data_IF_606877208581
#
_entry.id   IF_606877208581
#
_cell.length_a   1.000
_cell.length_b   1.000
_cell.length_c   1.000
_cell.angle_alpha   90.00
_cell.angle_beta   90.00
_cell.angle_gamma   90.00
#
_symmetry.space_group_name_H-M   'P 1'
#
loop_
_entity.id
_entity.type
_entity.pdbx_description
1 polymer ?
#
# COMPACT_ATOMS: atom_id res chain seq x y z
N UNK A 1 52.89 2.91 23.82
CA UNK A 1 52.26 3.80 23.39
C UNK A 1 51.75 2.84 21.86
N UNK A 2 50.47 1.92 22.07
CA UNK A 2 50.20 1.64 20.70
C UNK A 2 49.17 2.72 19.83
N UNK A 3 49.65 2.71 18.82
CA UNK A 3 48.31 3.82 18.07
C UNK A 3 47.09 3.03 18.04
N UNK A 4 46.15 3.83 18.71
CA UNK A 4 44.93 4.08 18.36
C UNK A 4 44.34 3.60 16.67
N UNK A 5 44.18 2.74 16.51
CA UNK A 5 43.58 2.97 14.69
C UNK A 5 42.33 3.78 14.65
N UNK A 6 42.36 4.73 14.64
CA UNK A 6 41.35 5.88 13.90
C UNK A 6 40.46 4.93 13.28
N UNK A 7 39.16 5.13 13.65
CA UNK A 7 37.87 4.30 12.97
C UNK A 7 38.06 4.98 11.35
N UNK A 8 37.94 4.45 10.54
CA UNK A 8 37.98 4.76 8.78
C UNK A 8 36.22 5.73 9.24
N UNK A 9 36.39 6.50 8.31
CA UNK A 9 35.18 7.61 7.94
C UNK A 9 34.42 6.50 7.33
N UNK A 10 33.18 6.51 8.00
CA UNK A 10 32.02 5.59 7.16
C UNK A 10 31.76 6.75 5.36
N UNK A 11 31.41 5.34 4.58
CA UNK A 11 31.26 5.63 3.53
C UNK A 11 30.09 6.27 3.00
N UNK A 12 30.03 7.15 2.61
CA UNK A 12 28.79 7.82 2.05
C UNK A 12 27.95 6.70 1.50
N UNK A 13 26.78 7.04 1.95
CA UNK A 13 25.16 6.03 1.46
C UNK A 13 25.11 6.39 -0.10
N UNK A 14 24.53 5.69 -0.95
CA UNK A 14 23.45 6.07 -2.48
C UNK A 14 23.20 7.26 -1.82
N UNK A 15 22.12 7.68 -1.50
CA UNK A 15 21.21 8.33 -0.70
C UNK A 15 22.34 9.66 -0.73
N UNK A 16 23.05 9.69 0.18
CA UNK A 16 24.16 10.87 -0.14
C UNK A 16 24.55 11.19 -0.63
N UNK A 17 25.36 10.29 -1.63
CA UNK A 17 26.22 10.67 -2.83
C UNK A 17 25.43 11.01 -3.52
N UNK A 18 23.99 10.35 -4.12
CA UNK A 18 22.91 11.41 -5.25
C UNK A 18 22.85 12.52 -4.64
N UNK A 19 22.69 12.91 -3.31
CA UNK A 19 22.01 14.63 -2.82
C UNK A 19 23.22 15.32 -3.07
N UNK A 20 24.30 14.90 -2.63
CA UNK A 20 25.43 15.94 -3.31
C UNK A 20 25.03 16.63 -4.57
N UNK A 21 24.21 15.91 -5.46
CA UNK A 21 24.77 16.59 -7.01
C UNK A 21 23.18 16.65 -7.41
N UNK A 22 22.30 16.01 -6.51
CA UNK A 22 21.12 16.43 -6.76
C UNK A 22 20.61 18.23 -7.35
N UNK A 23 19.78 18.64 -8.47
CA UNK A 23 19.49 19.41 -8.72
C UNK A 23 17.74 19.64 -8.44
N UNK A 24 17.63 20.00 -8.09
CA UNK A 24 15.49 20.14 -7.88
C UNK A 24 14.73 21.00 -8.37
N UNK A 25 14.18 20.80 -9.38
CA UNK A 25 13.18 21.97 -10.02
C UNK A 25 12.39 23.12 -9.07
N UNK A 26 12.42 22.22 -8.21
CA UNK A 26 11.31 23.36 -6.87
C UNK A 26 11.58 22.81 -5.57
N UNK A 27 11.18 23.68 -4.50
CA UNK A 27 11.48 22.98 -3.54
C UNK A 27 10.56 21.92 -2.64
N UNK A 28 9.58 21.84 -3.12
CA UNK A 28 8.77 20.70 -3.13
C UNK A 28 9.56 19.39 -2.90
N UNK A 29 9.91 19.26 -4.28
CA UNK A 29 10.44 18.34 -4.89
C UNK A 29 11.89 17.89 -3.98
N UNK A 30 12.50 18.73 -3.58
CA UNK A 30 13.80 18.86 -2.68
C UNK A 30 13.47 18.30 -1.44
N UNK A 31 12.12 18.79 -1.02
CA UNK A 31 11.84 18.62 0.03
C UNK A 31 11.20 17.21 0.50
N UNK A 32 10.34 16.52 -0.63
CA UNK A 32 9.98 14.96 -0.72
C UNK A 32 11.22 14.17 -0.91
N UNK A 33 12.61 14.76 -1.64
CA UNK A 33 13.79 13.92 -1.79
C UNK A 33 14.12 13.75 -0.13
N UNK A 34 14.17 14.87 0.30
CA UNK A 34 15.08 14.56 1.79
C UNK A 34 13.92 14.11 2.93
N UNK A 35 12.78 14.02 2.95
CA UNK A 35 11.57 13.08 3.40
C UNK A 35 11.90 11.73 3.11
N UNK A 36 11.51 10.84 2.18
CA UNK A 36 11.30 9.71 1.75
C UNK A 36 12.50 8.99 1.41
N UNK A 37 13.58 9.57 0.51
CA UNK A 37 14.89 8.94 -0.26
C UNK A 37 15.54 8.40 1.50
N UNK A 38 15.76 8.89 2.11
CA UNK A 38 16.45 8.42 3.20
C UNK A 38 15.75 6.32 3.66
N UNK A 39 14.60 6.21 4.11
CA UNK A 39 13.82 5.32 4.23
C UNK A 39 14.04 4.40 2.87
N UNK A 40 13.93 4.65 1.79
CA UNK A 40 14.13 3.83 0.67
C UNK A 40 15.68 3.42 0.58
N UNK A 41 16.79 4.03 0.99
CA UNK A 41 17.79 3.78 1.26
C UNK A 41 17.98 2.90 2.11
N UNK A 42 17.51 2.94 3.62
CA UNK A 42 17.91 2.45 4.15
C UNK A 42 16.82 0.95 4.38
N UNK A 43 15.87 0.72 3.71
CA UNK A 43 14.95 -0.28 3.41
C UNK A 43 15.90 -1.55 2.04
N UNK A 44 16.07 -0.96 1.82
CA UNK A 44 17.30 -1.36 0.30
C UNK A 44 18.46 -1.70 0.67
N UNK A 45 19.44 -0.99 1.95
CA UNK A 45 20.35 -1.37 2.69
C UNK A 45 20.09 -2.86 3.82
N UNK A 46 19.27 -2.74 4.22
CA UNK A 46 18.66 -3.54 5.60
C UNK A 46 18.27 -5.21 4.35
N UNK A 47 17.38 -4.72 3.45
CA UNK A 47 17.34 -6.17 2.54
C UNK A 47 18.22 -6.80 1.34
N UNK A 48 19.22 -6.15 1.71
CA UNK A 48 20.36 -6.65 0.89
C UNK A 48 20.95 -6.20 -0.51
N UNK A 49 19.95 -5.68 -1.12
CA UNK A 49 20.00 -4.86 -2.65
C UNK A 49 21.39 -4.71 -2.31
N UNK A 50 22.23 -5.13 -3.72
CA UNK A 50 23.24 -4.50 -4.32
C UNK A 50 23.28 -2.75 -4.46
N UNK A 51 25.07 -2.42 -4.21
CA UNK A 51 25.18 -1.26 -4.53
C UNK A 51 24.19 -0.42 -5.89
N UNK A 52 24.62 -1.05 -6.86
CA UNK A 52 24.08 -0.85 -8.03
C UNK A 52 22.72 -0.93 -8.12
N UNK A 53 22.24 -1.57 -8.18
CA UNK A 53 20.42 -1.63 -7.67
C UNK A 53 20.12 0.03 -6.99
N UNK A 54 20.75 -0.29 -5.85
CA UNK A 54 20.39 0.69 -4.65
C UNK A 54 20.42 1.91 -5.30
N UNK A 55 21.99 2.02 -6.36
CA UNK A 55 21.29 3.66 -6.88
C UNK A 55 20.31 3.53 -7.95
N UNK A 56 20.19 2.70 -8.95
CA UNK A 56 19.16 2.70 -10.04
C UNK A 56 17.77 2.92 -9.46
N UNK A 57 17.82 2.25 -8.61
CA UNK A 57 16.28 2.75 -7.35
C UNK A 57 15.80 4.21 -6.88
N UNK A 58 16.95 4.10 -6.87
CA UNK A 58 17.31 5.95 -5.82
C UNK A 58 17.09 6.78 -7.28
N UNK A 59 17.38 6.83 -8.36
CA UNK A 59 17.51 7.82 -9.31
C UNK A 59 15.55 7.37 -9.97
N UNK A 60 15.29 6.27 -9.80
CA UNK A 60 14.05 6.17 -10.40
C UNK A 60 13.38 6.99 -9.50
N UNK A 61 13.77 6.89 -8.09
CA UNK A 61 12.61 7.40 -7.20
C UNK A 61 12.82 9.27 -7.70
N UNK A 62 14.40 9.42 -7.19
CA UNK A 62 14.43 10.69 -7.43
C UNK A 62 14.00 11.47 -9.06
N UNK A 63 13.71 10.88 -10.13
CA UNK A 63 13.51 11.32 -11.68
C UNK A 63 12.56 10.75 -12.07
N UNK A 64 11.57 10.19 -11.67
CA UNK A 64 10.46 9.96 -12.24
C UNK A 64 9.11 9.97 -10.90
N UNK A 65 9.50 9.52 -9.61
CA UNK A 65 8.39 9.85 -8.70
C UNK A 65 8.04 11.04 -8.00
N UNK A 66 9.22 11.84 -7.32
CA UNK A 66 9.63 12.92 -6.75
C UNK A 66 9.32 13.99 -7.03
N UNK A 67 8.92 13.61 -8.57
CA UNK A 67 8.14 14.96 -9.63
C UNK A 67 6.74 15.05 -9.57
N UNK A 68 6.26 13.38 -9.11
CA UNK A 68 4.94 13.03 -9.86
C UNK A 68 4.44 13.13 -8.10
N UNK A 69 4.99 13.40 -7.05
CA UNK A 69 4.55 13.34 -5.57
C UNK A 69 3.89 14.81 -5.57
N UNK A 70 3.84 16.04 -6.87
CA UNK A 70 3.34 17.21 -6.31
C UNK A 70 4.09 18.08 -5.07
N UNK A 71 2.85 18.92 -4.77
CA UNK A 71 3.34 19.83 -3.69
C UNK A 71 3.63 18.93 -2.59
N UNK A 72 4.49 19.69 -1.85
CA UNK A 72 4.81 19.32 0.12
C UNK A 72 3.37 19.69 0.74
N UNK A 73 2.80 18.91 1.63
CA UNK A 73 1.78 19.14 2.20
C UNK A 73 1.88 20.00 2.93
N UNK A 74 1.86 21.03 2.90
CA UNK A 74 2.20 22.62 3.92
C UNK A 74 0.75 23.10 4.40
N UNK A 75 -0.09 22.90 3.78
CA UNK A 75 -1.69 23.40 4.34
C UNK A 75 -2.72 22.44 4.46
N UNK A 76 -3.91 22.47 4.64
CA UNK A 76 -4.58 21.90 5.21
C UNK A 76 -5.68 21.34 3.75
N UNK A 77 -5.14 22.16 2.77
CA UNK A 77 -6.10 22.05 1.07
C UNK A 77 -5.29 21.34 0.11
N UNK A 78 -4.13 20.99 0.59
CA UNK A 78 -2.90 19.76 0.14
C UNK A 78 -4.10 18.73 -0.15
N UNK A 79 -3.77 18.16 -1.46
CA UNK A 79 -4.46 16.41 -1.44
C UNK A 79 -4.36 15.49 -0.67
N UNK A 80 -4.77 14.80 -0.15
CA UNK A 80 -5.29 13.60 0.70
C UNK A 80 -5.04 12.45 0.19
N UNK A 81 -4.04 11.67 -0.08
CA UNK A 81 -3.97 10.18 -0.74
C UNK A 81 -4.35 9.03 0.41
N UNK A 82 -5.69 8.54 -0.12
CA UNK A 82 -6.38 7.15 -0.19
C UNK A 82 -5.22 5.92 -0.04
N UNK A 83 -4.08 6.28 -0.59
CA UNK A 83 -2.59 5.42 -0.53
C UNK A 83 -1.83 5.36 1.23
N UNK A 84 -2.24 5.84 1.63
CA UNK A 84 -2.11 6.19 2.94
C UNK A 84 -3.08 6.33 4.14
N UNK A 85 -2.77 5.50 5.16
CA UNK A 85 -3.47 6.73 5.98
C UNK A 85 -3.23 7.71 6.69
N UNK A 86 -2.42 8.22 6.67
CA UNK A 86 -1.66 9.98 7.15
C UNK A 86 -2.43 10.54 5.66
N UNK A 87 -2.61 10.38 4.42
CA UNK A 87 -3.07 11.19 3.59
C UNK A 87 -1.85 11.65 2.52
N UNK A 88 -0.42 11.30 3.04
CA UNK A 88 0.68 10.95 2.07
C UNK A 88 0.74 10.24 0.64
N UNK A 89 0.82 10.84 -0.49
CA UNK A 89 0.85 10.19 -1.41
C UNK A 89 1.77 9.31 -2.09
N UNK A 90 2.47 8.56 -0.92
CA UNK A 90 3.97 7.82 -0.88
C UNK A 90 4.02 6.57 0.30
N UNK A 91 3.82 4.78 -0.07
CA UNK A 91 4.01 4.27 0.67
C UNK A 91 5.30 3.35 0.33
N UNK A 92 5.65 2.59 1.01
CA UNK A 92 7.44 2.35 0.70
C UNK A 92 6.70 0.93 1.78
N UNK A 93 6.86 -0.34 1.51
CA UNK A 93 6.96 -1.88 1.51
C UNK A 93 7.55 -2.61 1.28
N UNK A 94 8.20 -3.67 2.15
CA UNK A 94 8.89 -4.55 2.00
C UNK A 94 7.82 -5.83 2.30
N UNK A 95 8.68 -6.82 1.25
CA UNK A 95 8.27 -8.06 0.93
C UNK A 95 9.38 -8.99 1.68
N UNK A 96 8.91 -9.84 2.60
CA UNK A 96 9.74 -10.92 3.35
C UNK A 96 9.00 -12.21 2.81
N UNK A 97 10.45 -13.12 2.43
CA UNK A 97 9.94 -14.71 1.96
C UNK A 97 11.16 -15.60 2.69
N UNK A 98 10.92 -16.37 2.48
CA UNK A 98 12.03 -17.29 2.94
C UNK A 98 12.66 -18.01 2.30
N UNK A 99 14.12 -17.91 1.97
CA UNK A 99 14.90 -18.76 1.16
C UNK A 99 15.01 -17.42 0.06
N UNK A 100 14.65 -16.29 0.53
CA UNK A 100 14.64 -14.78 -1.06
C UNK A 100 14.86 -13.76 -0.24
N UNK A 101 15.63 -13.03 -1.39
CA UNK A 101 15.74 -11.97 -0.97
C UNK A 101 14.64 -10.99 -0.57
N UNK A 102 14.63 -10.02 0.74
CA UNK A 102 13.55 -9.29 0.38
C UNK A 102 13.12 -8.41 -0.73
N UNK A 103 12.14 -7.86 -1.18
CA UNK A 103 11.24 -6.98 -1.95
C UNK A 103 10.67 -5.26 -1.59
N UNK A 104 11.59 -4.82 -1.95
CA UNK A 104 11.23 -3.30 -1.65
C UNK A 104 10.25 -3.01 -2.51
N UNK A 105 9.19 -2.18 -2.09
CA UNK A 105 7.95 -2.13 -3.26
C UNK A 105 7.85 -0.04 -3.05
N UNK A 106 7.65 0.26 -3.62
CA UNK A 106 6.57 1.84 -3.28
C UNK A 106 5.85 1.86 -3.92
N UNK A 107 4.26 2.39 -3.58
CA UNK A 107 3.00 2.64 -4.33
C UNK A 107 3.02 4.46 -3.94
N UNK A 108 2.80 5.22 -5.24
CA UNK A 108 2.50 6.30 -4.65
C UNK A 108 0.98 6.45 -6.00
N UNK A 109 0.89 8.04 -4.87
CA UNK A 109 -0.73 8.13 -5.66
C UNK A 109 0.17 10.12 -6.61
N UNK A 110 0.01 9.59 -7.87
CA UNK A 110 0.52 10.91 -8.49
C UNK A 110 -0.44 12.44 -8.35
N UNK A 111 -0.17 13.25 -7.56
CA UNK A 111 -0.56 14.51 -7.79
C UNK A 111 0.48 15.80 -8.29
N UNK A 112 -0.74 16.87 -8.47
CA UNK A 112 0.00 18.29 -8.93
C UNK A 112 -0.73 19.15 -8.05
N UNK A 113 -0.23 20.47 -7.97
CA UNK A 113 -1.07 21.70 -7.72
C UNK A 113 -2.47 21.94 -8.17
N UNK A 114 -2.68 21.01 -9.46
CA UNK A 114 -4.35 20.84 -9.55
C UNK A 114 -5.20 20.05 -8.91
N UNK A 115 -4.40 18.98 -8.15
CA UNK A 115 -5.21 17.76 -8.12
C UNK A 115 -6.32 18.78 -6.34
N UNK A 116 -7.49 17.95 -6.63
CA UNK A 116 -8.47 19.02 -6.01
C UNK A 116 -9.24 19.82 -6.19
N UNK A 117 -8.62 20.59 -6.83
CA UNK A 117 -9.07 22.12 -7.38
C UNK A 117 -10.41 21.30 -7.56
N UNK A 118 -10.86 22.61 -8.82
CA UNK A 118 -12.30 22.63 -9.77
C UNK A 118 -11.50 22.05 -10.55
N UNK A 119 -10.31 22.41 -11.36
CA UNK A 119 -9.62 21.55 -12.56
C UNK A 119 -9.46 20.20 -12.51
N UNK A 120 -9.13 19.82 -11.19
CA UNK A 120 -8.82 17.99 -11.07
C UNK A 120 -9.24 18.15 -9.99
N UNK A 121 -11.19 17.83 -9.43
CA UNK A 121 -11.10 17.20 -8.01
C UNK A 121 -11.15 15.89 -7.85
N UNK A 122 -10.91 15.04 -8.40
CA UNK A 122 -10.88 13.66 -8.51
C UNK A 122 -9.36 13.33 -8.96
N UNK A 123 -8.20 13.86 -9.14
CA UNK A 123 -6.79 13.77 -9.14
C UNK A 123 -7.08 12.92 -10.69
N UNK A 124 -7.51 12.52 -11.45
CA UNK A 124 -7.46 12.06 -12.92
C UNK A 124 -6.17 12.21 -13.60
N UNK A 125 -5.83 13.47 -13.36
CA UNK A 125 -5.05 14.42 -14.72
C UNK A 125 -3.15 13.24 -14.42
N UNK A 126 -2.77 14.07 -12.92
CA UNK A 126 -1.05 13.20 -12.77
C UNK A 126 -0.79 11.57 -12.79
N UNK A 127 -2.45 10.90 -12.48
CA UNK A 127 -2.65 9.74 -12.77
C UNK A 127 -2.18 9.27 -14.18
N UNK A 128 -2.71 9.44 -15.55
CA UNK A 128 -3.16 9.07 -16.46
C UNK A 128 -1.16 10.19 -17.30
N UNK A 129 -1.03 11.01 -16.98
CA UNK A 129 0.28 11.73 -17.21
C UNK A 129 1.56 10.43 -16.40
N UNK A 130 1.24 9.97 -15.45
CA UNK A 130 2.55 9.34 -14.92
C UNK A 130 2.10 7.90 -15.67
N UNK A 131 1.15 7.18 -15.94
CA UNK A 131 1.56 5.94 -16.74
C UNK A 131 1.65 6.18 -18.00
N UNK A 132 1.48 7.43 -18.47
CA UNK A 132 1.75 7.51 -19.69
C UNK A 132 3.11 7.07 -19.93
N UNK A 133 3.86 8.25 -18.70
CA UNK A 133 5.29 8.27 -18.80
C UNK A 133 6.03 7.05 -18.65
N UNK A 134 5.94 6.87 -18.18
CA UNK A 134 5.99 4.89 -17.77
C UNK A 134 6.35 3.79 -18.97
N UNK A 135 5.00 4.35 -19.95
CA UNK A 135 5.46 4.11 -21.26
C UNK A 135 6.58 3.89 -21.84
N UNK A 136 6.62 5.70 -22.23
CA UNK A 136 8.40 6.38 -22.56
C UNK A 136 9.02 5.73 -21.90
N UNK A 137 9.40 5.36 -20.63
CA UNK A 137 10.83 4.52 -19.98
C UNK A 137 11.18 3.56 -20.41
N UNK A 138 10.25 2.71 -20.73
CA UNK A 138 10.30 1.11 -21.84
C UNK A 138 10.86 0.07 -20.71
N UNK A 139 10.56 0.34 -19.38
CA UNK A 139 10.29 -0.72 -18.42
C UNK A 139 10.11 -1.70 -19.11
N UNK A 140 10.83 -3.01 -18.61
CA UNK A 140 10.85 -4.12 -19.34
C UNK A 140 9.55 -4.71 -19.18
N UNK A 141 8.67 -5.32 -19.98
CA UNK A 141 7.20 -6.29 -19.64
C UNK A 141 5.74 -5.11 -19.36
N UNK A 142 6.25 -3.77 -19.46
CA UNK A 142 5.04 -2.66 -18.86
C UNK A 142 3.99 -2.47 -20.30
N UNK A 143 2.85 -3.11 -19.64
CA UNK A 143 1.65 -2.98 -20.51
C UNK A 143 0.24 -2.80 -19.55
N UNK A 144 0.03 -1.35 -19.82
CA UNK A 144 -1.53 -0.52 -19.18
C UNK A 144 -2.87 -0.66 -19.47
N UNK A 145 -2.35 -1.76 -20.54
CA UNK A 145 -3.82 -1.44 -21.46
C UNK A 145 -5.39 -2.40 -20.84
N UNK A 146 -4.69 -2.84 -20.01
CA UNK A 146 -6.04 -3.80 -19.47
C UNK A 146 -6.46 -3.13 -18.21
N UNK A 147 -5.86 -2.23 -17.23
CA UNK A 147 -5.60 -1.65 -16.31
C UNK A 147 -6.46 -0.17 -16.63
N UNK A 148 -6.30 0.28 -18.00
CA UNK A 148 -6.72 1.39 -18.70
C UNK A 148 -8.12 1.32 -18.61
N UNK A 149 -8.89 0.28 -19.53
CA UNK A 149 -9.76 -0.44 -19.17
C UNK A 149 -10.88 -0.21 -17.92
N UNK A 150 -10.05 -0.81 -17.15
CA UNK A 150 -10.53 -1.01 -15.43
C UNK A 150 -10.82 0.96 -15.16
N UNK A 151 -9.85 1.27 -15.16
CA UNK A 151 -9.95 3.17 -15.03
C UNK A 151 -10.95 3.87 -15.68
N UNK A 152 -11.63 3.20 -17.32
CA UNK A 152 -12.37 3.85 -17.75
C UNK A 152 -13.59 3.67 -17.04
N UNK A 153 -13.44 2.03 -16.57
CA UNK A 153 -15.01 1.42 -16.13
C UNK A 153 -15.44 1.95 -14.72
N UNK A 154 -14.37 2.04 -14.00
CA UNK A 154 -14.54 2.35 -12.49
C UNK A 154 -14.43 3.74 -11.95
N UNK A 155 -13.85 5.04 -13.15
CA UNK A 155 -13.69 6.00 -12.41
C UNK A 155 -14.54 7.24 -13.03
N UNK A 156 -14.72 8.00 -12.50
CA UNK A 156 -15.63 8.87 -12.90
C UNK A 156 -15.30 10.02 -13.85
N UNK A 157 -16.15 9.85 -14.90
CA UNK A 157 -16.01 10.75 -16.09
C UNK A 157 -16.27 12.18 -16.35
N UNK A 158 -15.98 13.06 -17.19
CA UNK A 158 -15.95 14.60 -17.16
C UNK A 158 -17.28 14.56 -16.96
N UNK A 159 -18.42 14.20 -17.49
CA UNK A 159 -20.27 13.98 -17.21
C UNK A 159 -20.12 14.28 -15.88
N UNK A 160 -19.94 12.62 -15.07
CA UNK A 160 -20.32 12.55 -13.47
C UNK A 160 -19.43 13.47 -12.76
N UNK A 161 -18.46 13.97 -13.05
CA UNK A 161 -17.70 15.15 -12.32
C UNK A 161 -18.52 16.54 -12.46
N UNK A 162 -19.02 17.10 -13.65
CA UNK A 162 -20.09 18.04 -13.98
C UNK A 162 -21.35 17.60 -12.91
N UNK A 163 -21.94 16.28 -12.86
CA UNK A 163 -23.42 15.98 -12.03
C UNK A 163 -22.51 16.08 -10.86
N UNK A 164 -21.76 15.45 -10.50
CA UNK A 164 -20.93 15.77 -9.00
C UNK A 164 -21.47 17.26 -8.55
N UNK A 165 -20.86 18.46 -9.26
CA UNK A 165 -20.26 19.43 -8.92
C UNK A 165 -21.79 20.59 -9.09
N UNK A 166 -22.38 19.99 -9.84
CA UNK A 166 -23.98 20.92 -10.49
C UNK A 166 -25.32 19.83 -9.43
N UNK A 167 -25.39 19.25 -8.63
CA UNK A 167 -26.22 18.76 -7.61
C UNK A 167 -25.74 18.27 -6.48
N UNK A 168 -24.14 19.00 -5.83
CA UNK A 168 -23.51 19.58 -5.05
C UNK A 168 -23.13 17.47 -4.17
N UNK A 169 -23.09 16.36 -4.98
CA UNK A 169 -23.08 15.03 -4.99
C UNK A 169 -22.17 15.19 -3.28
N UNK A 170 -22.42 14.90 -2.57
CA UNK A 170 -21.10 14.26 -1.28
C UNK A 170 -20.78 13.20 -1.61
N UNK A 171 -19.33 12.94 -2.28
CA UNK A 171 -18.97 11.99 -2.15
C UNK A 171 -17.54 11.04 -1.32
N UNK A 172 -17.54 11.92 -0.35
CA UNK A 172 -16.85 11.20 1.22
C UNK A 172 -15.56 12.02 1.18
N UNK A 173 -14.46 11.57 1.81
CA UNK A 173 -13.02 11.92 1.66
C UNK A 173 -12.23 11.48 1.23
N UNK A 174 -12.75 10.12 1.05
CA UNK A 174 -11.58 8.82 -0.08
C UNK A 174 -11.85 9.38 -1.85
N UNK A 175 -10.87 9.97 -1.89
CA UNK A 175 -10.99 10.72 -3.67
C UNK A 175 -10.35 10.25 -4.64
N UNK A 176 -9.47 9.41 -3.83
CA UNK A 176 -8.86 8.83 -4.97
C UNK A 176 -9.08 7.92 -5.87
N UNK A 177 -8.16 7.96 -7.02
CA UNK A 177 -9.34 7.30 -8.49
C UNK A 177 -8.23 6.19 -9.29
N UNK A 178 -7.40 6.66 -9.55
CA UNK A 178 -6.11 5.23 -9.97
C UNK A 178 -4.75 5.62 -9.32
N UNK A 179 -3.88 4.94 -9.17
CA UNK A 179 -2.22 4.77 -8.42
C UNK A 179 -1.45 3.78 -8.60
N UNK A 180 -0.39 4.18 -9.00
CA UNK A 180 0.17 2.57 -9.18
C UNK A 180 1.43 2.51 -8.15
N UNK A 181 1.73 1.08 -8.43
CA UNK A 181 2.81 0.90 -6.95
C UNK A 181 3.71 0.05 -8.15
N UNK A 182 4.75 -0.07 -7.43
CA UNK A 182 6.32 -0.45 -8.56
C UNK A 182 7.01 -1.73 -7.26
N UNK A 183 7.57 -2.85 -7.92
CA UNK A 183 8.06 -4.10 -7.32
C UNK A 183 9.26 -3.66 -7.79
N UNK A 184 10.63 -3.73 -6.51
CA UNK A 184 11.96 -3.01 -7.24
C UNK A 184 11.90 -4.59 -7.03
N UNK A 185 12.77 -5.33 -8.12
CA UNK A 185 13.28 -6.37 -8.01
C UNK A 185 14.21 -7.21 -9.17
N UNK A 186 15.79 -7.50 -8.74
CA UNK A 186 16.72 -7.95 -9.23
C UNK A 186 16.88 -7.22 -11.08
N UNK A 187 17.01 -5.48 -10.70
CA UNK A 187 17.25 -4.74 -11.68
C UNK A 187 15.73 -4.38 -12.33
N UNK A 188 15.13 -5.25 -12.16
CA UNK A 188 13.64 -4.68 -13.20
C UNK A 188 13.11 -3.79 -12.37
N UNK A 189 12.02 -3.17 -12.47
CA UNK A 189 10.75 -2.26 -11.98
C UNK A 189 9.35 -2.89 -13.01
N UNK A 190 8.98 -3.82 -11.63
CA UNK A 190 7.11 -4.29 -12.32
C UNK A 190 6.01 -3.06 -11.48
N UNK A 191 4.98 -2.91 -12.55
CA UNK A 191 3.89 -2.02 -12.24
C UNK A 191 2.78 -2.67 -11.76
N UNK A 192 2.11 -2.07 -10.83
CA UNK A 192 1.01 -2.19 -10.51
C UNK A 192 0.13 -0.98 -10.88
N UNK A 193 -1.37 -1.21 -11.51
CA UNK A 193 -2.09 0.19 -10.93
C UNK A 193 -3.43 -0.70 -9.70
N UNK A 194 -3.41 0.49 -9.39
CA UNK A 194 -4.59 0.05 -8.68
C UNK A 194 -5.70 1.45 -8.83
N UNK A 195 -7.03 0.65 -8.71
CA UNK A 195 -8.25 1.80 -9.14
C UNK A 195 -9.40 1.40 -8.12
N UNK A 196 -10.06 2.84 -8.08
CA UNK A 196 -10.74 3.09 -6.96
C UNK A 196 -12.46 3.39 -7.22
N UNK A 197 -12.86 2.60 -7.44
CA UNK A 197 -14.68 2.64 -7.69
C UNK A 197 -15.61 3.91 -6.94
N UNK A 198 -15.28 3.89 -5.82
CA UNK A 198 -16.03 4.47 -4.57
C UNK A 198 -16.47 6.16 -5.19
N UNK A 199 -15.76 6.93 -5.63
CA UNK A 199 -16.58 8.23 -6.21
C UNK A 199 -17.72 8.06 -7.28
N UNK A 200 -16.94 6.70 -8.60
CA UNK A 200 -18.02 6.31 -9.54
C UNK A 200 -19.63 5.58 -8.83
N UNK A 201 -19.19 5.01 -8.07
CA UNK A 201 -20.46 4.38 -6.96
C UNK A 201 -21.25 5.34 -6.40
N UNK A 202 -20.75 6.30 -5.83
CA UNK A 202 -21.56 7.08 -5.33
C UNK A 202 -22.49 7.96 -6.55
N UNK A 203 -21.78 8.76 -7.56
CA UNK A 203 -22.62 9.63 -8.20
C UNK A 203 -23.33 8.91 -9.32
N UNK A 204 -23.02 7.57 -9.51
CA UNK A 204 -23.92 6.77 -10.78
C UNK A 204 -25.18 5.94 -9.61
N UNK A 205 -24.93 5.75 -8.62
CA UNK A 205 -26.09 5.03 -7.52
C UNK A 205 -25.89 3.43 -7.95
N UNK A 206 -24.76 3.20 -8.48
CA UNK A 206 -24.56 1.79 -8.60
C UNK A 206 -23.35 0.62 -8.03
N UNK A 207 -24.48 -0.29 -7.09
CA UNK A 207 -23.30 -0.89 -6.40
C UNK A 207 -22.06 -1.31 -6.88
N UNK A 208 -20.87 -1.70 -5.75
CA UNK A 208 -19.52 -1.20 -6.38
C UNK A 208 -19.08 -2.84 -6.52
N UNK A 209 -19.86 -3.41 -5.77
CA UNK A 209 -19.68 -5.24 -6.94
C UNK A 209 -20.29 -5.06 -8.51
N UNK A 210 -21.24 -4.46 -8.06
CA UNK A 210 -21.59 -4.41 -9.57
C UNK A 210 -20.72 -3.79 -10.81
N UNK A 211 -20.16 -2.69 -10.60
CA UNK A 211 -19.63 -1.98 -11.57
C UNK A 211 -17.92 -2.91 -11.60
N UNK A 212 -17.41 -3.49 -10.82
CA UNK A 212 -16.27 -4.30 -10.17
C UNK A 212 -16.51 -5.77 -11.32
N UNK A 213 -17.59 -5.99 -10.89
CA UNK A 213 -17.79 -7.63 -11.92
C UNK A 213 -18.15 -7.17 -13.30
N UNK A 214 -19.04 -6.14 -13.19
CA UNK A 214 -19.38 -6.16 -14.68
C UNK A 214 -18.11 -5.76 -15.33
N UNK A 215 -17.13 -5.16 -15.20
CA UNK A 215 -15.70 -4.39 -15.72
C UNK A 215 -14.85 -5.51 -15.88
N UNK A 216 -15.06 -6.74 -15.12
CA UNK A 216 -14.08 -7.93 -15.20
C UNK A 216 -14.81 -9.03 -16.28
N UNK A 217 -16.19 -9.28 -15.95
CA UNK A 217 -16.10 -9.81 -16.95
C UNK A 217 -16.39 -9.33 -18.52
N UNK A 218 -15.84 -8.34 -19.11
CA UNK A 218 -15.93 -7.96 -19.98
C UNK A 218 -14.43 -7.93 -21.04
N UNK A 219 -13.52 -8.58 -19.51
CA UNK A 219 -12.00 -8.97 -19.66
C UNK A 219 -11.88 -10.61 -19.30
N UNK A 220 -12.98 -11.00 -19.14
CA UNK A 220 -12.99 -13.11 -19.31
C UNK A 220 -12.23 -13.40 -20.27
N UNK A 221 -11.99 -12.76 -21.41
CA UNK A 221 -11.90 -13.27 -22.29
C UNK A 221 -10.04 -13.77 -22.42
N UNK A 222 -9.57 -12.68 -21.60
CA UNK A 222 -7.86 -12.41 -21.10
C UNK A 222 -8.03 -13.35 -19.57
N UNK A 223 -8.55 -12.69 -18.92
CA UNK A 223 -8.59 -13.32 -17.50
C UNK A 223 -8.22 -15.07 -17.53
N UNK A 224 -9.28 -15.58 -17.92
CA UNK A 224 -9.59 -17.33 -18.32
C UNK A 224 -10.14 -17.71 -16.54
N UNK A 225 -10.98 -16.85 -15.83
CA UNK A 225 -11.01 -17.38 -14.71
C UNK A 225 -12.76 -17.02 -14.22
N UNK A 226 -13.32 -17.31 -15.00
CA UNK A 226 -14.85 -16.95 -14.61
C UNK A 226 -15.07 -18.27 -13.40
N UNK A 227 -14.74 -19.23 -13.22
CA UNK A 227 -14.80 -19.94 -12.20
C UNK A 227 -14.62 -19.62 -11.00
N UNK A 228 -13.58 -18.76 -11.01
CA UNK A 228 -12.97 -18.27 -9.51
C UNK A 228 -13.55 -17.06 -9.09
N UNK A 229 -14.20 -16.05 -10.32
CA UNK A 229 -14.92 -15.20 -10.15
C UNK A 229 -16.39 -15.36 -9.08
N UNK A 230 -16.85 -16.71 -10.08
CA UNK A 230 -18.29 -17.00 -9.48
C UNK A 230 -18.36 -17.55 -8.00
N UNK A 231 -17.16 -18.10 -7.57
CA UNK A 231 -17.23 -18.25 -6.57
C UNK A 231 -16.84 -17.39 -5.45
N UNK A 232 -16.32 -15.84 -5.76
CA UNK A 232 -16.53 -15.03 -4.70
C UNK A 232 -17.28 -14.41 -5.00
N UNK A 233 -17.93 -14.02 -6.21
CA UNK A 233 -19.64 -13.54 -5.92
C UNK A 233 -20.69 -14.20 -5.45
N UNK A 234 -20.47 -15.69 -5.31
CA UNK A 234 -21.75 -16.25 -4.40
C UNK A 234 -21.64 -16.10 -2.92
N UNK A 235 -19.86 -16.09 -2.58
CA UNK A 235 -19.60 -15.82 -1.36
C UNK A 235 -20.25 -14.09 -0.81
N UNK A 236 -19.99 -13.27 -1.57
CA UNK A 236 -20.14 -11.80 -1.42
C UNK A 236 -21.39 -11.83 -1.28
N UNK A 237 -22.82 -12.40 -2.24
CA UNK A 237 -23.86 -12.40 -2.35
C UNK A 237 -23.91 -13.11 -1.30
N UNK A 238 -23.93 -14.43 -0.85
CA UNK A 238 -24.75 -14.81 0.34
C UNK A 238 -23.90 -14.30 1.64
N UNK A 239 -22.93 -13.47 1.95
CA UNK A 239 -22.71 -12.79 3.38
C UNK A 239 -22.73 -11.46 3.12
N UNK A 240 -23.62 -11.05 2.19
CA UNK A 240 -24.09 -9.46 1.82
C UNK A 240 -23.00 -8.51 2.09
N UNK A 241 -22.08 -8.69 1.61
CA UNK A 241 -20.52 -8.22 1.52
C UNK A 241 -19.90 -7.66 0.49
N UNK A 242 -20.72 -7.79 -0.74
CA UNK A 242 -20.79 -6.99 -2.11
C UNK A 242 -20.05 -5.56 -2.09
N UNK A 243 -20.81 -4.55 -0.80
CA UNK A 243 -20.42 -3.12 -0.57
C UNK A 243 -18.99 -3.25 -0.02
N UNK A 244 -18.46 -4.01 0.53
CA UNK A 244 -17.05 -3.89 0.76
C UNK A 244 -16.03 -3.70 0.13
N UNK A 245 -16.41 -4.17 -1.23
CA UNK A 245 -15.01 -3.75 -2.00
C UNK A 245 -14.63 -2.48 -2.06
N UNK A 246 -13.14 -2.40 -1.48
CA UNK A 246 -12.55 -1.35 -1.75
C UNK A 246 -11.73 -0.58 -2.90
N UNK A 247 -10.92 -1.49 -3.54
CA UNK A 247 -10.35 -0.98 -4.63
C UNK A 247 -9.94 -2.56 -5.14
N UNK A 248 -9.49 -2.32 -6.44
CA UNK A 248 -8.57 -3.57 -7.42
C UNK A 248 -7.58 -2.82 -7.84
N UNK A 249 -6.64 -4.17 -7.68
CA UNK A 249 -5.52 -3.96 -8.15
C UNK A 249 -4.97 -5.17 -9.20
N UNK A 250 -4.52 -4.49 -10.34
CA UNK A 250 -4.07 -5.32 -11.50
C UNK A 250 -2.35 -5.16 -11.84
N UNK A 251 -1.35 -6.24 -11.97
CA UNK A 251 -0.56 -6.17 -12.89
C UNK A 251 -0.08 -5.49 -13.90
N UNK A 252 0.46 -4.09 -14.40
CA UNK A 252 0.67 -3.71 -15.32
C UNK A 252 1.30 -4.48 -16.23
N UNK A 253 1.46 -5.57 -17.23
CA UNK A 253 1.78 -6.88 -17.72
C UNK A 253 1.18 -6.84 -19.13
N UNK A 254 1.68 -7.65 -19.89
CA UNK A 254 0.93 -8.66 -20.90
C UNK A 254 -0.24 -9.39 -20.35
N UNK A 255 -1.43 -8.90 -21.36
CA UNK A 255 -2.72 -9.51 -21.08
C UNK A 255 -3.11 -11.03 -20.35
N UNK A 256 -2.49 -11.79 -20.99
CA UNK A 256 -2.00 -13.46 -20.96
C UNK A 256 -1.61 -13.69 -20.01
N UNK A 257 -0.73 -12.98 -19.30
CA UNK A 257 -0.45 -12.87 -17.83
C UNK A 257 -0.86 -12.20 -16.88
N UNK A 258 -2.01 -11.35 -17.03
CA UNK A 258 -2.67 -10.88 -16.00
C UNK A 258 -3.34 -11.09 -14.68
N UNK A 259 -2.85 -10.76 -13.95
CA UNK A 259 -3.09 -11.35 -12.25
C UNK A 259 -3.96 -10.15 -11.42
N UNK A 260 -5.28 -10.07 -11.22
CA UNK A 260 -5.69 -9.00 -10.64
C UNK A 260 -6.79 -9.77 -9.19
N UNK A 261 -6.58 -8.45 -8.40
CA UNK A 261 -6.79 -8.48 -6.94
C UNK A 261 -8.52 -7.79 -6.56
N UNK A 262 -9.09 -8.10 -5.93
CA UNK A 262 -10.37 -7.39 -5.57
C UNK A 262 -9.82 -7.43 -3.90
N UNK A 263 -10.05 -6.38 -3.18
CA UNK A 263 -9.40 -5.98 -2.48
C UNK A 263 -10.88 -5.47 -1.58
N UNK A 264 -10.75 -6.00 -0.22
CA UNK A 264 -11.92 -6.16 0.66
C UNK A 264 -11.64 -5.03 2.11
N UNK A 265 -12.67 -4.97 2.71
CA UNK A 265 -12.55 -3.93 4.15
C UNK A 265 -13.77 -4.32 4.87
N UNK A 266 -13.23 -4.68 6.27
CA UNK A 266 -14.62 -4.89 7.17
C UNK A 266 -14.26 -4.72 8.46
N UNK A 267 -15.28 -3.68 9.12
CA UNK A 267 -15.35 -3.27 10.42
C UNK A 267 -14.61 -4.30 11.87
N UNK A 268 -15.25 -5.67 11.04
CA UNK A 268 -15.05 -6.74 12.58
C UNK A 268 -13.74 -7.17 12.41
N UNK A 269 -12.54 -6.86 13.44
CA UNK A 269 -11.22 -7.21 13.44
C UNK A 269 -10.97 -8.14 14.33
N UNK A 270 -11.56 -9.38 14.19
CA UNK A 270 -10.97 -10.77 15.03
C UNK A 270 -10.89 -11.58 14.26
N UNK A 271 -10.01 -12.90 14.74
CA UNK A 271 -9.41 -14.09 14.12
C UNK A 271 -11.02 -14.43 13.47
N UNK A 272 -11.99 -14.90 13.78
CA UNK A 272 -13.04 -15.05 13.68
C UNK A 272 -13.52 -15.06 11.41
N UNK A 273 -13.46 -13.31 11.82
CA UNK A 273 -13.60 -12.89 10.48
C UNK A 273 -12.30 -13.18 9.52
N UNK A 274 -11.04 -13.30 10.36
CA UNK A 274 -9.99 -13.59 9.35
C UNK A 274 -9.86 -14.50 8.47
N UNK A 275 -10.26 -15.94 9.46
CA UNK A 275 -10.52 -17.01 8.83
C UNK A 275 -11.65 -17.60 7.94
N UNK A 276 -13.30 -16.34 8.07
CA UNK A 276 -14.05 -16.36 7.20
C UNK A 276 -13.73 -15.79 6.34
N UNK A 277 -12.99 -14.71 5.80
CA UNK A 277 -12.48 -14.43 4.74
C UNK A 277 -11.84 -15.15 3.96
N UNK A 278 -10.56 -15.70 4.86
CA UNK A 278 -8.99 -16.36 3.66
C UNK A 278 -9.58 -17.59 3.32
N UNK A 279 -11.00 -18.31 4.09
CA UNK A 279 -11.49 -19.18 3.23
C UNK A 279 -13.00 -18.99 2.55
N UNK A 280 -12.96 -18.30 1.90
CA UNK A 280 -14.55 -17.45 1.37
C UNK A 280 -15.84 -18.17 2.05
N UNK A 281 -15.87 -18.40 3.57
CA UNK A 281 -16.78 -18.80 4.36
C UNK A 281 -16.46 -20.49 3.96
N UNK A 282 -15.64 -20.66 4.08
CA UNK A 282 -15.16 -22.64 3.75
C UNK A 282 -15.08 -22.92 2.46
N UNK A 283 -15.29 -22.50 1.42
CA UNK A 283 -15.19 -23.06 0.33
C UNK A 283 -14.40 -23.31 -0.48
N UNK A 284 -12.94 -22.85 0.64
CA UNK A 284 -11.30 -23.10 -0.25
C UNK A 284 -11.46 -23.78 1.42
N UNK A 285 -11.04 -25.17 0.93
CA UNK A 285 -10.89 -26.21 2.08
C UNK A 285 -9.89 -27.39 2.15
N UNK A 286 -8.93 -27.13 0.44
CA UNK A 286 -7.61 -27.96 0.06
C UNK A 286 -6.68 -27.66 1.43
N UNK A 287 -5.98 -28.77 1.32
CA UNK A 287 -4.97 -28.86 1.95
C UNK A 287 -4.18 -27.50 2.27
N UNK A 288 -3.52 -27.16 0.97
CA UNK A 288 -2.76 -26.02 1.14
C UNK A 288 -3.50 -24.45 1.79
N UNK A 289 -4.64 -24.47 1.70
CA UNK A 289 -6.01 -23.37 2.15
C UNK A 289 -5.63 -23.77 3.92
N UNK A 290 -5.99 -24.92 4.48
CA UNK A 290 -6.34 -25.50 5.91
C UNK A 290 -4.57 -25.06 6.25
N UNK A 291 -3.20 -25.43 5.72
CA UNK A 291 -1.97 -25.37 5.97
C UNK A 291 -2.04 -23.21 6.62
N UNK A 292 -2.08 -22.56 5.15
CA UNK A 292 -1.82 -21.56 5.44
C UNK A 292 -3.09 -20.48 6.44
N UNK A 293 -3.83 -21.41 6.86
CA UNK A 293 -4.79 -20.67 7.33
C UNK A 293 -3.96 -21.07 8.77
N UNK A 294 -4.08 -22.49 9.49
CA UNK A 294 -2.96 -22.20 10.54
C UNK A 294 -1.89 -21.61 11.10
N UNK A 295 -0.78 -21.35 9.85
CA UNK A 295 0.17 -20.63 10.11
C UNK A 295 -0.23 -18.93 10.04
N UNK A 296 -1.40 -18.88 9.51
CA UNK A 296 -2.70 -17.39 9.82
C UNK A 296 -2.70 -17.25 11.19
N UNK A 297 -2.99 -18.11 11.99
CA UNK A 297 -3.54 -18.26 13.04
C UNK A 297 -2.67 -17.94 13.98
N UNK A 298 -1.11 -18.34 13.79
CA UNK A 298 -0.17 -17.96 14.26
C UNK A 298 0.70 -16.91 14.21
N UNK A 299 0.72 -16.11 13.21
CA UNK A 299 1.04 -14.71 12.79
C UNK A 299 -0.11 -14.32 14.05
N UNK A 300 -1.18 -14.44 13.55
CA UNK A 300 -2.57 -13.37 14.28
C UNK A 300 -1.99 -13.49 16.15
N UNK A 301 -1.77 -14.29 16.18
CA UNK A 301 -1.81 -14.10 17.83
C UNK A 301 -0.41 -14.06 18.11
N UNK A 302 0.36 -13.79 17.67
CA UNK A 302 2.27 -13.36 17.87
C UNK A 302 2.11 -11.70 17.65
N UNK A 303 1.60 -11.52 16.48
CA UNK A 303 1.55 -10.29 16.79
C UNK A 303 0.66 -9.24 17.64
N UNK A 304 -0.36 -10.18 17.89
CA UNK A 304 -1.45 -10.17 19.09
C UNK A 304 -2.25 -8.63 18.72
N UNK A 305 -2.70 -8.22 17.81
CA UNK A 305 -3.72 -7.17 16.78
C UNK A 305 -4.96 -7.31 18.07
N UNK A 306 -5.11 -6.21 18.65
CA UNK A 306 -6.26 -6.22 19.82
C UNK A 306 -7.72 -6.17 18.89
N UNK A 307 -8.24 -7.30 19.13
CA UNK A 307 -9.88 -7.69 18.79
C UNK A 307 -10.86 -7.01 18.76
N UNK A 308 -12.07 -6.38 18.08
CA UNK A 308 -13.24 -5.59 18.36
C UNK A 308 -13.76 -5.09 17.06
N UNK A 309 -15.07 -4.94 16.97
CA UNK A 309 -15.43 -4.04 15.72
C UNK A 309 -14.88 -2.62 15.80
N UNK A 310 -14.45 -1.99 14.56
CA UNK A 310 -14.02 -0.85 14.12
C UNK A 310 -15.19 0.25 13.51
N UNK A 311 -15.01 1.41 13.98
CA UNK A 311 -15.63 2.73 13.80
C UNK A 311 -15.33 2.90 12.44
N UNK A 312 -15.71 2.48 11.13
CA UNK A 312 -15.22 3.46 9.91
C UNK A 312 -15.46 4.73 9.89
N UNK A 313 -14.79 5.71 9.74
CA UNK A 313 -14.49 6.89 10.02
C UNK A 313 -13.81 7.06 8.29
N UNK A 314 -14.06 7.99 7.99
CA UNK A 314 -14.13 8.31 6.69
C UNK A 314 -12.58 9.74 7.06
N UNK A 315 -11.99 8.98 7.62
CA UNK A 315 -10.77 10.38 7.90
C UNK A 315 -9.26 9.80 7.43
N UNK A 316 -8.23 10.66 7.60
CA UNK A 316 -6.69 10.69 7.42
C UNK A 316 -6.53 11.05 8.66
N UNK A 317 -5.20 10.25 9.26
CA UNK A 317 -4.46 10.35 10.15
C UNK A 317 -3.96 11.59 10.43
N UNK A 318 -4.11 12.71 11.63
CA UNK A 318 -3.06 14.07 11.73
C UNK A 318 -3.03 13.94 12.94
N UNK A 319 -2.30 14.24 13.16
CA UNK A 319 -1.62 14.33 14.93
C UNK A 319 -2.36 15.35 15.37
N UNK A 320 -2.22 16.37 15.13
CA UNK A 320 -3.15 17.66 15.37
C UNK A 320 -4.47 17.70 15.78
N UNK A 321 -5.20 17.45 14.91
CA UNK A 321 -6.81 18.06 14.47
C UNK A 321 -7.11 16.97 15.58
N UNK A 322 -6.74 15.53 15.95
CA UNK A 322 -7.37 14.84 16.67
C UNK A 322 -6.24 13.48 16.68
N UNK A 323 -5.33 13.48 17.77
CA UNK A 323 -4.46 12.36 18.14
C UNK A 323 -5.73 11.23 17.45
N UNK A 324 -5.00 9.87 16.98
CA UNK A 324 -5.56 9.26 16.45
C UNK A 324 -6.76 8.05 17.44
N UNK A 325 -6.92 8.81 18.87
CA UNK A 325 -8.30 8.42 19.61
C UNK A 325 -8.30 7.20 19.80
N UNK A 326 -7.39 6.22 19.28
CA UNK A 326 -7.56 5.10 19.50
C UNK A 326 -8.46 4.39 18.48
N UNK A 327 -8.50 5.15 17.23
CA UNK A 327 -9.67 4.67 15.83
C UNK A 327 -8.27 3.57 14.83
N UNK A 328 -8.40 2.76 15.48
CA UNK A 328 -8.10 1.33 14.74
C UNK A 328 -8.84 1.16 13.34
N UNK A 329 -7.54 0.52 11.86
CA UNK A 329 -8.01 0.50 11.09
C UNK A 329 -9.37 -0.76 10.90
N UNK A 330 -10.32 -0.70 9.71
CA UNK A 330 -10.74 -2.19 9.54
C UNK A 330 -9.46 -3.27 9.69
N UNK A 331 -10.35 -4.52 9.59
CA UNK A 331 -9.66 -5.74 8.76
C UNK A 331 -9.54 -5.34 7.21
N UNK A 332 -8.98 -6.01 6.40
CA UNK A 332 -8.39 -5.69 4.61
C UNK A 332 -7.66 -7.04 4.41
N UNK A 333 -8.28 -7.39 3.47
CA UNK A 333 -7.84 -8.36 3.00
C UNK A 333 -7.83 -8.59 1.07
N UNK A 334 -7.31 -9.03 -0.06
CA UNK A 334 -7.71 -9.42 -1.19
C UNK A 334 -7.62 -11.02 -1.34
N UNK A 335 -8.75 -10.71 -2.39
CA UNK A 335 -8.88 -11.76 -3.62
C UNK A 335 -7.55 -11.98 -4.52
N UNK A 336 -7.17 -12.88 -4.52
CA UNK A 336 -6.26 -12.84 -6.13
C UNK A 336 -6.28 -13.46 -7.18
N UNK A 337 -6.56 -13.57 -8.34
CA UNK A 337 -7.03 -14.37 -9.53
C UNK A 337 -5.75 -14.39 -10.61
N UNK A 338 -5.58 -15.73 -10.70
CA UNK A 338 -4.75 -16.01 -12.25
C UNK A 338 -4.91 -16.63 -13.05
N UNK A 339 -4.56 -16.97 -14.19
CA UNK A 339 -5.16 -16.97 -15.49
C UNK A 339 -5.17 -18.59 -15.26
N UNK A 340 -6.14 -19.28 -15.73
CA UNK A 340 -6.56 -20.86 -15.65
C UNK A 340 -6.12 -21.41 -14.15
N UNK A 341 -6.56 -20.85 -13.22
CA UNK A 341 -6.57 -20.92 -11.64
C UNK A 341 -8.43 -20.93 -11.35
N UNK A 342 -8.68 -22.07 -11.07
CA UNK A 342 -10.26 -22.70 -10.21
C UNK A 342 -10.85 -21.42 -9.26
N UNK A 343 -9.68 -21.47 -8.06
CA UNK A 343 -10.04 -20.92 -7.08
C UNK A 343 -8.79 -19.50 -6.73
N UNK A 344 -9.44 -18.22 -6.46
CA UNK A 344 -9.18 -17.22 -5.84
C UNK A 344 -8.04 -17.77 -4.66
N UNK A 345 -6.10 -16.93 -4.46
CA UNK A 345 -5.69 -17.07 -3.27
C UNK A 345 -6.06 -16.01 -2.43
N UNK A 346 -6.09 -16.34 -1.23
CA UNK A 346 -6.33 -15.25 0.07
C UNK A 346 -5.39 -14.42 0.88
N UNK A 347 -5.39 -13.45 0.68
CA UNK A 347 -4.27 -12.24 1.35
C UNK A 347 -4.62 -11.54 2.48
N UNK A 348 -4.42 -11.52 3.40
CA UNK A 348 -5.41 -11.03 4.39
C UNK A 348 -3.89 -9.62 4.85
N UNK A 349 -4.49 -8.40 5.41
CA UNK A 349 -3.74 -7.68 5.68
C UNK A 349 -4.39 -7.51 7.39
N UNK A 350 -3.30 -7.36 8.32
CA UNK A 350 -3.24 -6.97 9.98
C UNK A 350 -3.28 -5.85 9.86
N UNK A 351 -4.47 -4.96 10.45
CA UNK A 351 -4.19 -3.55 10.69
C UNK A 351 -3.43 -3.27 11.77
N UNK A 352 -1.84 -3.13 11.89
CA UNK A 352 -1.04 -2.80 12.90
C UNK A 352 -0.89 -1.42 12.97
N UNK A 353 -1.49 -0.46 12.26
CA UNK A 353 -1.62 0.82 12.51
C UNK A 353 -2.32 0.97 13.66
N UNK A 354 -1.55 1.91 14.78
CA UNK A 354 -2.30 1.85 16.42
C UNK A 354 -1.82 0.77 17.27
N UNK A 355 -1.08 0.21 16.77
CA UNK A 355 -0.85 -1.35 17.43
C UNK A 355 1.06 -0.75 18.08
N UNK A 356 1.43 -1.01 19.42
CA UNK A 356 2.31 -0.67 19.36
C UNK A 356 3.81 -1.78 18.36
N UNK A 357 4.42 -0.48 17.81
CA UNK A 357 5.57 -1.17 16.62
C UNK A 357 6.75 -2.25 17.28
N UNK A 358 7.05 -1.97 18.41
CA UNK A 358 8.02 -2.75 19.14
C UNK A 358 7.22 -4.16 19.32
N UNK A 359 6.61 -4.00 20.04
CA UNK A 359 4.95 -5.14 20.18
C UNK A 359 4.77 -5.75 18.76
N UNK A 360 4.48 -5.05 18.23
CA UNK A 360 4.10 -5.78 16.37
C UNK A 360 5.87 -6.47 15.84
N UNK A 361 6.70 -5.63 16.41
CA UNK A 361 8.19 -6.38 15.50
C UNK A 361 8.64 -7.29 16.24
N UNK A 362 8.33 -8.06 17.56
CA UNK A 362 9.08 -8.82 18.39
C UNK A 362 8.02 -10.24 18.34
N UNK A 363 6.37 -9.57 17.67
CA UNK A 363 5.65 -10.74 17.00
C UNK A 363 6.14 -10.91 16.09
N UNK A 364 6.27 -10.38 15.14
CA UNK A 364 6.69 -10.58 13.35
C UNK A 364 8.18 -11.76 13.42
N UNK A 365 9.15 -11.25 14.27
CA UNK A 365 10.16 -11.49 14.81
C UNK A 365 9.86 -13.01 15.06
N UNK A 366 9.37 -13.52 16.14
CA UNK A 366 9.10 -14.80 16.42
C UNK A 366 8.40 -15.75 15.66
N UNK A 367 7.71 -14.97 14.88
CA UNK A 367 6.54 -15.81 13.81
C UNK A 367 7.88 -16.56 12.66
N UNK A 368 8.78 -15.14 12.43
CA UNK A 368 9.96 -15.19 11.23
C UNK A 368 10.63 -16.81 11.65
N UNK A 369 10.82 -16.49 13.01
CA UNK A 369 12.12 -17.86 13.66
C UNK A 369 10.57 -19.27 13.44
N UNK A 370 9.50 -19.07 13.80
CA UNK A 370 8.77 -20.06 13.47
C UNK A 370 9.01 -20.79 12.24
N UNK A 371 8.98 -19.80 11.40
CA UNK A 371 8.92 -20.63 9.71
C UNK A 371 10.27 -21.04 9.30
N UNK A 372 10.93 -20.61 10.01
CA UNK A 372 12.70 -20.92 9.67
C UNK A 372 13.26 -20.05 8.70
N UNK A 373 12.76 -18.71 9.17
CA UNK A 373 13.52 -17.36 8.72
C UNK A 373 14.72 -16.46 9.56
N UNK A 374 15.36 -17.76 10.27
CA UNK A 374 16.10 -17.01 11.69
C UNK A 374 16.83 -15.77 11.42
N UNK A 375 17.82 -15.39 10.33
CA UNK A 375 17.91 -14.83 10.33
C UNK A 375 17.58 -13.17 9.99
N UNK A 376 16.31 -13.21 9.58
CA UNK A 376 15.16 -12.39 9.44
C UNK A 376 15.20 -12.17 10.86
N UNK A 377 14.61 -13.47 11.49
CA UNK A 377 14.12 -13.40 12.42
C UNK A 377 14.87 -12.24 14.28
N UNK A 378 16.24 -12.48 14.09
CA UNK A 378 17.09 -12.31 14.68
C UNK A 378 17.34 -10.42 14.40
N UNK A 379 16.87 -10.51 13.16
CA UNK A 379 18.10 -9.09 12.90
C UNK A 379 16.85 -7.77 12.94
N UNK A 380 15.19 -8.35 12.24
CA UNK A 380 14.37 -7.49 12.23
C UNK A 380 13.89 -6.50 13.28
N UNK A 381 14.29 -6.79 14.63
CA UNK A 381 13.17 -5.46 15.59
C UNK A 381 14.67 -4.28 15.24
N UNK A 382 15.79 -4.67 15.09
CA UNK A 382 16.96 -4.08 15.28
C UNK A 382 16.84 -3.34 13.63
N UNK A 383 16.72 -3.81 12.77
CA UNK A 383 16.50 -3.23 11.54
C UNK A 383 14.93 -2.07 11.33
N UNK A 384 14.05 -2.33 11.99
CA UNK A 384 13.44 -1.86 12.03
C UNK A 384 13.50 -0.42 13.11
N UNK A 385 14.02 -0.38 14.37
CA UNK A 385 14.66 0.77 14.61
C UNK A 385 15.47 1.39 14.20
N UNK A 386 16.63 1.18 13.09
CA UNK A 386 17.08 1.77 11.92
C UNK A 386 16.85 2.31 11.35
N UNK A 387 15.35 2.00 10.63
CA UNK A 387 14.98 2.78 9.65
C UNK A 387 14.50 4.08 10.28
N UNK A 388 13.92 4.38 11.75
CA UNK A 388 13.55 5.24 12.07
C UNK A 388 14.81 5.30 13.81
N UNK A 389 15.46 6.11 13.01
CA UNK A 389 16.35 6.48 14.07
C UNK A 389 16.45 7.76 15.69
N UNK A 390 14.97 8.64 14.70
CA UNK A 390 15.21 9.65 15.34
C UNK A 390 13.54 8.99 16.34
N UNK A 391 12.89 7.54 16.56
CA UNK A 391 11.67 7.48 17.09
C UNK A 391 12.22 6.27 17.91
N UNK A 392 11.83 6.30 19.08
CA UNK A 392 11.93 5.06 20.13
C UNK A 392 10.41 3.92 19.33
N UNK A 393 11.10 3.07 19.13
CA UNK A 393 9.75 2.31 18.62
C UNK A 393 9.36 1.67 19.51
N UNK A 394 9.35 1.52 20.79
CA UNK A 394 8.62 1.24 21.94
C UNK A 394 7.30 2.26 22.31
N UNK A 395 7.59 3.43 21.52
CA UNK A 395 6.71 4.30 21.78
C UNK A 395 5.61 4.67 20.71
N UNK A 396 6.44 4.35 19.68
CA UNK A 396 5.52 4.57 18.08
C UNK A 396 4.30 3.32 17.84
N UNK A 397 3.35 3.76 17.44
CA UNK A 397 2.03 3.14 16.87
C UNK A 397 1.87 2.98 15.56
N UNK A 398 2.59 3.30 14.68
CA UNK A 398 2.39 4.08 13.16
C UNK A 398 3.21 3.93 12.05
N UNK A 399 4.17 3.17 12.56
CA UNK A 399 5.86 3.00 11.91
C UNK A 399 5.50 1.99 10.78
N UNK A 400 4.73 0.48 11.30
CA UNK A 400 4.24 -0.39 10.83
C UNK A 400 2.50 -0.31 10.66
N UNK A 401 2.43 0.44 9.14
CA UNK A 401 0.70 0.32 9.00
C UNK A 401 -0.42 -0.57 8.84
N UNK A 402 0.42 -1.53 8.04
CA UNK A 402 -0.15 -3.07 7.52
C UNK A 402 0.92 -4.12 7.58
N UNK A 403 0.57 -5.41 7.54
CA UNK A 403 1.14 -6.38 7.65
C UNK A 403 0.58 -7.56 6.97
N UNK A 404 0.93 -7.81 5.76
CA UNK A 404 0.05 -8.58 4.98
C UNK A 404 0.48 -9.91 5.11
N UNK A 405 -0.17 -11.15 5.22
CA UNK A 405 0.13 -12.10 4.99
C UNK A 405 -0.65 -13.26 3.75
N UNK A 406 0.43 -13.90 3.18
CA UNK A 406 -0.42 -14.79 1.89
C UNK A 406 0.33 -16.07 1.94
N UNK A 407 0.14 -17.53 1.64
CA UNK A 407 0.43 -18.48 1.69
C UNK A 407 0.14 -19.20 0.69
N UNK A 408 1.04 -19.98 -0.02
CA UNK A 408 0.97 -20.91 -1.17
C UNK A 408 2.30 -22.09 -0.81
N UNK A 409 1.86 -23.44 -0.95
CA UNK A 409 2.91 -24.43 -1.31
C UNK A 409 4.12 -23.76 -1.77
N UNK A 410 3.95 -23.68 -3.11
CA UNK A 410 5.01 -23.23 -4.04
C UNK A 410 6.05 -22.43 -3.60
N UNK A 411 5.19 -21.37 -2.61
CA UNK A 411 6.19 -20.08 -1.90
C UNK A 411 6.63 -20.11 -0.83
N UNK A 412 5.39 -20.97 -0.45
CA UNK A 412 6.00 -20.59 1.29
C UNK A 412 5.36 -19.35 2.14
N UNK A 413 5.56 -18.93 2.61
CA UNK A 413 4.82 -17.72 3.63
C UNK A 413 5.19 -16.42 3.05
N UNK A 414 4.28 -15.65 2.83
CA UNK A 414 4.84 -14.06 2.09
C UNK A 414 4.11 -13.32 2.93
N UNK A 415 5.05 -12.74 3.77
CA UNK A 415 4.49 -11.26 4.83
C UNK A 415 5.65 -10.20 4.17
N UNK A 416 4.29 -9.43 3.95
CA UNK A 416 4.64 -7.90 3.84
C UNK A 416 4.77 -6.89 5.16
N UNK A 417 5.30 -5.91 5.15
CA UNK A 417 5.31 -4.68 6.08
C UNK A 417 4.90 -3.70 5.37
N UNK A 418 4.15 -3.01 5.44
CA UNK A 418 4.17 -1.39 5.21
C UNK A 418 4.51 -0.50 5.81
N UNK A 419 4.99 0.55 5.43
CA UNK A 419 5.74 1.44 6.10
C UNK A 419 4.98 2.73 5.92
N UNK A 420 5.28 3.23 7.67
CA UNK A 420 5.09 5.15 7.55
C UNK A 420 6.09 5.51 6.42
N UNK A 421 6.13 6.11 5.47
CA UNK A 421 6.91 6.62 4.70
C UNK A 421 7.56 7.96 4.33
N UNK A 422 7.14 8.66 5.68
CA UNK A 422 7.43 10.43 5.43
C UNK A 422 8.81 10.32 6.97
N UNK A 423 9.66 10.88 7.17
CA UNK A 423 10.54 10.76 8.14
C UNK A 423 9.62 11.93 9.17
N UNK A 424 8.77 12.46 8.98
CA UNK A 424 7.90 13.24 9.53
C UNK A 424 6.25 12.69 9.87
N UNK A 425 5.55 13.54 10.39
CA UNK A 425 4.10 13.41 10.35
C UNK A 425 3.30 14.35 9.47
N UNK A 426 3.45 14.43 8.18
CA UNK A 426 3.30 15.76 7.58
C UNK A 426 2.14 16.85 8.13
N UNK A 427 0.87 16.23 8.80
CA UNK A 427 -0.05 17.34 9.33
C UNK A 427 -0.01 18.17 10.88
N UNK A 428 1.10 18.47 10.23
CA UNK A 428 1.31 19.71 11.82
C UNK A 428 1.13 20.83 11.61
N UNK A 429 -0.62 20.88 11.43
CA UNK A 429 -0.92 22.30 11.20
C UNK A 429 -0.92 23.21 12.98
N UNK A 430 0.00 24.04 12.99
CA UNK A 430 -0.32 24.76 13.65
C UNK A 430 -1.50 25.83 13.67
N UNK A 431 -1.98 25.14 14.84
CA UNK A 431 -3.20 26.39 15.55
C UNK A 431 -2.31 26.84 16.74
N UNK A 432 -2.53 28.35 16.14
CA UNK A 432 -2.58 29.05 17.23
C UNK A 432 -3.34 29.23 18.39
N UNK A 433 -2.90 29.51 19.36
CA UNK A 433 -3.84 29.95 20.69
C UNK A 433 -4.31 28.16 21.23
N UNK A 434 -3.38 27.52 22.33
CA UNK A 434 -3.73 27.09 23.21
C UNK A 434 -4.79 27.77 24.23
N UNK A 435 -5.91 27.16 24.71
CA UNK A 435 -6.53 27.67 25.72
C UNK A 435 -5.97 27.13 27.34
N UNK A 436 -5.61 27.29 27.88
CA UNK A 436 -4.89 27.25 29.52
C UNK A 436 -6.26 26.62 29.96
N UNK A 437 -6.12 25.15 30.31
CA UNK A 437 -6.95 24.36 31.32
C UNK A 437 -6.63 24.55 32.83
N UNK A 438 -7.75 25.16 33.38
CA UNK A 438 -8.36 24.53 34.54
C UNK A 438 -8.66 23.69 34.43
#
# INVERSE_FOLDING_TARGET
MTPVQGEEPSKPSPYEVISRVSDFESKDQETWWKDVAPLLNNVMASAHYDVHHQYQYLLFLRDVLIPALGPYPHSANAWKSTTTRSGIPVEISVNYRKDHNPTVRISIEPTTYLSGTERDPFNQLPAKELFNSLSRLGLRGYDAELFGRLVSDLTVTPSEVDLIRSKGIDVGAFKSQATPGFDLQNGDISVKGYVFPNVKQTVTGTSVDKLVFDSLHKLEKYLHCSQALSLLEGYLQESGTGGNIGFIAVDCIDPTQLRFKIYMAHPSVTLAKVEEAYTLGGRLSDSTTLKGLELLRDIWQLVGIEEGDRTLIPYFDDPKSKASQGIRPPLVWNYEFKPGHSQPVTKIYLPTHGENDLKVARGLSKFFDRIGSTELAESYVSNLQALYPEHDIGRMTALQSWVSYFYTEKTGVYTSVYYHSSCKYLWDIENGVVPDHA
#
